data_IF_047626773993
#
_entry.id   IF_047626773993
#
_cell.length_a   1.000
_cell.length_b   1.000
_cell.length_c   1.000
_cell.angle_alpha   90.00
_cell.angle_beta   90.00
_cell.angle_gamma   90.00
#
_symmetry.space_group_name_H-M   'P 1'
#
loop_
_entity.id
_entity.type
_entity.pdbx_description
1 polymer ?
#
# COMPACT_ATOMS: atom_id res chain seq x y z
N UNK A 1 31.57 40.71 -5.64
CA UNK A 1 31.54 39.83 -6.53
C UNK A 1 31.34 38.21 -7.06
N UNK A 2 32.35 37.83 -6.29
CA UNK A 2 32.80 36.23 -6.53
C UNK A 2 31.71 35.86 -5.34
N UNK A 3 31.21 36.09 -4.34
CA UNK A 3 30.56 35.77 -3.08
C UNK A 3 28.37 35.81 -4.00
N UNK A 4 28.62 36.76 -4.62
CA UNK A 4 27.47 36.82 -5.98
C UNK A 4 27.13 35.49 -6.46
N UNK A 5 28.09 34.91 -7.22
CA UNK A 5 28.21 34.06 -8.12
C UNK A 5 28.31 32.92 -7.49
N UNK A 6 28.73 32.72 -6.49
CA UNK A 6 28.68 31.48 -5.13
C UNK A 6 26.72 31.14 -5.17
N UNK A 7 26.24 32.37 -4.88
CA UNK A 7 25.03 32.29 -4.29
C UNK A 7 24.04 32.05 -5.49
N UNK A 8 24.50 32.28 -6.79
CA UNK A 8 23.66 32.24 -7.94
C UNK A 8 24.27 30.99 -8.15
N UNK A 9 25.17 30.53 -8.30
CA UNK A 9 25.10 28.71 -8.47
C UNK A 9 24.27 27.92 -7.43
N UNK A 10 24.52 28.32 -6.16
CA UNK A 10 24.00 27.27 -5.44
C UNK A 10 22.24 27.39 -5.29
N UNK A 11 21.82 28.49 -5.68
CA UNK A 11 20.47 28.94 -6.21
C UNK A 11 20.17 28.04 -7.91
N UNK A 12 21.41 27.73 -8.53
CA UNK A 12 20.44 27.46 -9.97
C UNK A 12 21.38 25.72 -9.62
N UNK A 13 21.51 25.33 -8.63
CA UNK A 13 21.55 23.72 -8.31
C UNK A 13 20.38 23.38 -7.44
N UNK A 14 19.65 24.20 -7.00
CA UNK A 14 18.05 23.95 -6.26
C UNK A 14 17.06 24.01 -6.83
N UNK A 15 17.32 22.67 -8.19
CA UNK A 15 16.40 22.26 -9.40
C UNK A 15 15.48 21.14 -7.70
N UNK A 16 14.34 22.16 -7.34
CA UNK A 16 13.65 21.19 -6.23
C UNK A 16 13.14 19.67 -7.46
N UNK A 17 13.71 18.48 -6.99
CA UNK A 17 13.68 17.10 -7.79
C UNK A 17 12.05 16.78 -7.61
N UNK A 18 10.99 17.67 -7.93
CA UNK A 18 9.60 17.10 -7.22
C UNK A 18 9.41 16.13 -8.10
N UNK A 19 10.00 14.75 -6.92
CA UNK A 19 9.96 13.55 -7.90
C UNK A 19 7.82 13.11 -7.88
N UNK A 20 7.60 12.65 -9.06
CA UNK A 20 6.32 12.23 -9.25
C UNK A 20 5.76 11.20 -8.57
N UNK A 21 4.77 11.94 -7.37
CA UNK A 21 4.28 10.96 -6.41
C UNK A 21 2.91 10.60 -7.49
N UNK A 22 2.94 8.74 -7.21
CA UNK A 22 1.26 8.30 -7.60
C UNK A 22 0.98 7.79 -6.53
N UNK A 23 -0.56 8.07 -6.36
CA UNK A 23 -0.95 7.00 -5.52
C UNK A 23 -1.78 6.26 -5.27
N UNK A 24 -1.45 5.13 -4.66
CA UNK A 24 -2.20 3.54 -4.55
C UNK A 24 -3.70 3.59 -5.13
N UNK A 25 -3.41 2.59 -5.86
CA UNK A 25 -4.88 1.64 -6.07
C UNK A 25 -4.74 0.51 -5.53
N UNK A 26 -5.79 0.44 -4.69
CA UNK A 26 -5.77 -1.21 -3.70
C UNK A 26 -7.14 -1.77 -3.69
N UNK A 27 -6.34 -2.55 -3.72
CA UNK A 27 -7.73 -4.15 -3.84
C UNK A 27 -7.72 -5.09 -2.93
N UNK A 28 -9.27 -5.24 -2.21
CA UNK A 28 -9.38 -6.00 -1.45
C UNK A 28 -10.26 -7.30 -1.51
N UNK A 29 -9.33 -8.95 -1.36
CA UNK A 29 -10.55 -9.87 -1.64
C UNK A 29 -9.92 -10.96 -1.17
N UNK A 30 -10.79 -12.16 -1.20
CA UNK A 30 -9.98 -13.32 -0.73
C UNK A 30 -9.64 -14.12 -1.93
N UNK A 31 -9.04 -14.93 -1.77
CA UNK A 31 -8.38 -16.58 -2.98
C UNK A 31 -9.72 -16.75 -3.52
N UNK A 32 -10.23 -17.55 -3.01
CA UNK A 32 -11.77 -18.10 -3.04
C UNK A 32 -12.97 -17.40 -3.05
N UNK A 33 -14.24 -17.75 -3.15
CA UNK A 33 -15.22 -17.19 -2.57
C UNK A 33 -15.23 -16.67 -1.60
N UNK A 34 -15.97 -15.48 -0.48
CA UNK A 34 -16.17 -14.88 0.89
C UNK A 34 -17.19 -15.29 1.03
N UNK A 35 -17.04 -16.68 1.54
CA UNK A 35 -18.47 -17.36 2.72
C UNK A 35 -17.46 -17.76 4.28
N UNK A 36 -18.62 -16.72 4.96
CA UNK A 36 -17.96 -17.22 6.64
C UNK A 36 -17.75 -18.29 6.84
N UNK A 37 -16.94 -18.42 7.72
CA UNK A 37 -16.89 -20.36 8.60
C UNK A 37 -15.88 -20.61 7.46
N UNK A 38 -15.88 -20.46 6.29
CA UNK A 38 -14.78 -21.31 5.29
C UNK A 38 -13.52 -20.65 5.29
N UNK A 39 -12.38 -21.74 5.55
CA UNK A 39 -10.76 -20.92 5.26
C UNK A 39 -10.93 -20.38 4.02
N UNK A 40 -9.89 -19.51 4.26
CA UNK A 40 -9.76 -19.08 3.04
C UNK A 40 -8.43 -17.67 3.02
N UNK A 41 -8.09 -17.19 2.02
CA UNK A 41 -6.79 -16.10 2.28
C UNK A 41 -7.42 -15.10 1.83
N UNK A 42 -6.92 -14.07 2.97
CA UNK A 42 -6.91 -12.26 2.89
C UNK A 42 -6.36 -11.79 1.99
N UNK A 43 -6.59 -11.27 1.04
CA UNK A 43 -5.60 -10.56 0.21
C UNK A 43 -5.94 -9.02 -0.23
N UNK A 44 -4.85 -8.37 0.17
CA UNK A 44 -4.51 -6.63 -0.39
C UNK A 44 -3.47 -6.73 -1.39
N UNK A 45 -4.00 -6.37 -2.50
CA UNK A 45 -3.14 -5.94 -3.79
C UNK A 45 -3.35 -4.56 -3.88
N UNK A 46 -1.83 -4.13 -3.92
CA UNK A 46 -1.44 -2.57 -4.02
C UNK A 46 -1.01 -2.11 -5.16
N UNK A 47 -0.96 -1.74 -5.96
CA UNK A 47 -0.52 -0.96 -7.61
C UNK A 47 -0.55 0.28 -7.93
N UNK A 48 0.46 0.51 -8.68
CA UNK A 48 0.17 2.30 -9.32
C UNK A 48 0.73 3.06 -8.46
N UNK A 49 1.63 2.48 -7.42
CA UNK A 49 2.49 3.74 -6.19
C UNK A 49 3.53 4.23 -6.98
N UNK A 50 4.10 5.31 -6.45
CA UNK A 50 5.52 5.91 -6.18
C UNK A 50 5.66 7.01 -5.43
N UNK A 51 6.63 6.97 -4.31
CA UNK A 51 7.88 6.19 -4.35
C UNK A 51 7.18 5.27 -3.73
N UNK A 52 8.62 3.91 -3.66
CA UNK A 52 8.53 2.01 -3.14
C UNK A 52 8.25 2.56 -1.82
N UNK A 53 8.32 3.43 -1.07
CA UNK A 53 8.22 3.51 0.46
C UNK A 53 6.37 3.33 0.77
N UNK A 54 6.13 2.13 1.47
CA UNK A 54 4.71 2.19 1.47
C UNK A 54 4.31 0.91 3.07
N UNK A 55 3.60 1.14 3.52
CA UNK A 55 2.92 0.30 4.90
C UNK A 55 1.99 -0.17 4.72
N UNK A 56 1.71 -1.56 4.27
CA UNK A 56 0.58 -2.30 3.88
C UNK A 56 0.09 -3.24 5.35
N UNK A 57 -0.43 -3.02 6.32
CA UNK A 57 -1.25 -3.87 7.17
C UNK A 57 -2.52 -4.68 7.12
N UNK A 58 -2.99 -5.91 7.49
CA UNK A 58 -3.56 -6.17 7.34
C UNK A 58 -4.63 -6.54 8.92
N UNK A 59 -5.84 -6.28 8.69
CA UNK A 59 -6.48 -5.77 10.13
C UNK A 59 -8.02 -6.71 10.36
N UNK A 60 -7.97 -6.90 11.79
CA UNK A 60 -9.19 -7.68 12.03
C UNK A 60 -9.68 -7.05 13.27
N UNK A 61 -10.74 -6.55 13.02
CA UNK A 61 -11.55 -5.75 14.04
C UNK A 61 -10.63 -4.60 14.82
N UNK A 62 -9.65 -3.89 13.45
CA UNK A 62 -8.63 -3.05 14.15
C UNK A 62 -7.43 -3.20 14.36
N UNK A 63 -7.13 -4.26 14.64
CA UNK A 63 -5.87 -5.13 15.04
C UNK A 63 -5.12 -5.63 14.50
N UNK A 64 -4.23 -5.79 14.14
CA UNK A 64 -3.01 -6.53 13.16
C UNK A 64 -3.12 -7.99 12.87
N UNK A 65 -3.17 -8.55 11.98
CA UNK A 65 -3.88 -9.83 11.91
C UNK A 65 -2.06 -10.22 11.58
N UNK A 66 -1.64 -10.92 12.79
CA UNK A 66 -0.15 -12.06 13.08
C UNK A 66 0.38 -12.91 11.74
N UNK A 67 1.18 -13.09 11.40
CA UNK A 67 2.26 -13.95 10.20
C UNK A 67 1.12 -13.54 8.96
N UNK A 68 0.89 -12.41 8.91
CA UNK A 68 0.97 -11.75 7.11
C UNK A 68 2.21 -12.15 6.63
N UNK A 69 2.11 -12.02 5.05
CA UNK A 69 3.46 -12.04 4.39
C UNK A 69 3.08 -11.40 3.43
N UNK A 70 4.09 -11.05 2.64
CA UNK A 70 4.52 -9.53 1.56
C UNK A 70 4.94 -10.36 0.60
N UNK A 71 4.67 -9.90 -0.70
CA UNK A 71 4.96 -9.87 -1.82
C UNK A 71 6.84 -9.59 -1.97
N UNK A 72 7.59 -9.66 -3.18
CA UNK A 72 8.93 -8.66 -3.31
C UNK A 72 8.16 -7.75 -3.62
N UNK A 73 8.97 -6.76 -3.83
CA UNK A 73 8.61 -4.93 -4.89
C UNK A 73 9.06 -5.53 -5.76
N UNK A 74 7.92 -5.41 -6.91
CA UNK A 74 8.15 -5.56 -8.57
C UNK A 74 7.07 -4.06 -8.72
N UNK A 75 7.45 -3.67 -10.22
CA UNK A 75 6.94 -2.47 -10.85
C UNK A 75 6.56 -2.83 -12.03
N UNK A 76 5.53 -2.39 -12.83
CA UNK A 76 5.37 -1.92 -14.42
C UNK A 76 6.64 -1.16 -15.39
N UNK A 77 5.74 -1.35 -16.84
CA UNK A 77 6.83 -0.58 -17.93
C UNK A 77 6.81 0.31 -17.38
N UNK A 78 5.80 1.37 -16.82
CA UNK A 78 5.97 2.65 -16.44
C UNK A 78 6.42 3.28 -14.97
N UNK A 79 7.50 2.33 -14.41
CA UNK A 79 7.97 2.10 -13.17
C UNK A 79 6.84 2.37 -11.98
N UNK A 80 5.54 2.47 -11.82
CA UNK A 80 5.00 2.45 -10.43
C UNK A 80 5.05 0.94 -10.17
N UNK A 81 4.98 0.81 -8.67
CA UNK A 81 5.46 -0.03 -8.22
C UNK A 81 3.92 -0.90 -7.72
N UNK A 82 3.95 -2.57 -7.19
CA UNK A 82 3.02 -3.19 -6.22
C UNK A 82 3.91 -4.21 -5.98
N UNK A 83 2.85 -4.25 -4.62
CA UNK A 83 2.72 -5.53 -3.64
C UNK A 83 1.70 -5.70 -3.09
N UNK A 84 1.83 -7.04 -3.02
CA UNK A 84 0.50 -7.87 -2.32
C UNK A 84 0.47 -8.54 -1.09
N UNK A 85 0.42 -8.16 -0.31
CA UNK A 85 0.05 -8.51 1.45
C UNK A 85 -1.29 -9.64 1.62
N UNK A 86 -0.97 -10.61 2.29
CA UNK A 86 -1.86 -11.44 2.11
C UNK A 86 -1.84 -11.96 3.89
N UNK A 87 -2.46 -13.40 4.30
CA UNK A 87 -2.63 -13.78 5.65
C UNK A 87 -3.51 -14.99 5.35
N UNK A 88 -3.21 -16.57 5.71
CA UNK A 88 -4.74 -17.26 6.14
C UNK A 88 -6.09 -16.89 6.91
N UNK A 89 -7.03 -16.68 6.51
CA UNK A 89 -7.73 -16.31 7.16
C UNK A 89 -9.27 -17.03 7.09
N UNK A 90 -10.50 -17.31 8.30
CA UNK A 90 -11.89 -17.75 8.22
C UNK A 90 -12.79 -16.62 8.65
N UNK A 91 -13.32 -15.75 7.68
CA UNK A 91 -14.00 -15.00 7.97
C UNK A 91 -15.16 -14.96 8.85
N UNK A 92 -15.64 -14.23 9.92
CA UNK A 92 -16.34 -14.66 10.40
C UNK A 92 -17.80 -13.56 10.45
N UNK A 93 -18.85 -14.05 10.87
CA UNK A 93 -19.86 -12.87 10.37
C UNK A 93 -19.84 -11.91 11.97
N UNK A 94 -19.99 -10.57 11.47
CA UNK A 94 -19.45 -9.62 12.74
C UNK A 94 -18.52 -9.43 12.88
N UNK A 95 -17.11 -9.53 12.03
CA UNK A 95 -15.92 -9.18 12.53
C UNK A 95 -15.55 -8.03 10.91
N UNK A 96 -14.75 -7.67 11.51
CA UNK A 96 -14.54 -6.48 10.49
C UNK A 96 -13.00 -6.53 9.67
N UNK A 97 -12.51 -6.79 8.78
CA UNK A 97 -11.48 -7.13 7.72
C UNK A 97 -11.35 -6.00 7.10
N UNK A 98 -9.97 -5.23 7.09
CA UNK A 98 -9.27 -4.24 6.37
C UNK A 98 -7.93 -4.69 5.77
N UNK A 99 -7.54 -3.51 4.88
CA UNK A 99 -6.07 -3.34 4.66
C UNK A 99 -5.76 -1.96 4.94
N UNK A 100 -4.87 -1.70 5.42
CA UNK A 100 -4.50 -0.37 5.94
C UNK A 100 -3.58 -0.20 5.02
N UNK A 101 -3.08 0.98 4.42
CA UNK A 101 -2.01 1.39 3.37
C UNK A 101 -1.90 2.97 3.97
N UNK A 102 -0.58 2.83 4.37
CA UNK A 102 0.03 4.28 4.16
C UNK A 102 1.03 4.74 3.37
N UNK A 103 0.94 5.86 2.48
CA UNK A 103 1.93 5.85 1.36
C UNK A 103 1.90 7.33 1.42
N UNK A 104 3.30 7.81 1.14
CA UNK A 104 3.09 9.66 1.76
C UNK A 104 2.65 10.07 2.69
N UNK A 105 3.13 9.68 3.89
CA UNK A 105 1.77 9.82 5.21
C UNK A 105 0.56 10.03 5.15
N UNK A 106 -0.51 9.47 3.86
CA UNK A 106 -1.86 9.56 3.81
C UNK A 106 -1.79 8.18 4.02
N UNK A 107 -3.24 7.73 5.01
CA UNK A 107 -3.52 6.58 5.21
C UNK A 107 -4.64 6.11 4.76
N UNK A 108 -4.91 4.99 4.46
CA UNK A 108 -7.08 4.76 3.72
C UNK A 108 -6.54 3.41 4.39
N UNK A 109 -7.74 3.24 5.14
CA UNK A 109 -8.27 1.59 5.06
C UNK A 109 -9.81 1.45 4.33
N UNK A 110 -9.26 -0.05 3.42
CA UNK A 110 -10.14 -0.44 2.59
C UNK A 110 -10.67 -1.41 3.60
N UNK A 111 -12.01 -2.18 3.29
CA UNK A 111 -12.77 -2.73 3.65
C UNK A 111 -12.86 -3.93 2.58
N UNK A 112 -13.10 -5.36 3.42
CA UNK A 112 -12.92 -6.55 2.74
C UNK A 112 -15.01 -6.92 3.28
N UNK A 113 -15.39 -7.55 2.56
CA UNK A 113 -16.53 -7.67 2.72
C UNK A 113 -16.65 -9.22 1.93
N UNK A 114 -17.90 -10.33 3.05
CA UNK A 114 -18.33 -11.58 1.80
C UNK A 114 -18.85 -11.41 1.06
N UNK A 115 -18.71 -12.29 0.20
CA UNK A 115 -19.79 -12.23 -1.09
C UNK A 115 -21.00 -12.86 -0.94
N UNK A 116 -21.32 -13.19 0.23
CA UNK A 116 -22.66 -13.91 0.46
C UNK A 116 -23.03 -13.17 1.97
#
# INVERSE_FOLDING_TARGET
>A
MKELLFLVFFCYVSHFVSSKTASPAVQVYSRNQGVYDKENVFICHVTGFYPPEITIVLLRNGEEIPGSKQTDLAFDDHWHYHLTKHVPFTPKAGEKYSCRVTHNKKTVSYMWEADV
#
